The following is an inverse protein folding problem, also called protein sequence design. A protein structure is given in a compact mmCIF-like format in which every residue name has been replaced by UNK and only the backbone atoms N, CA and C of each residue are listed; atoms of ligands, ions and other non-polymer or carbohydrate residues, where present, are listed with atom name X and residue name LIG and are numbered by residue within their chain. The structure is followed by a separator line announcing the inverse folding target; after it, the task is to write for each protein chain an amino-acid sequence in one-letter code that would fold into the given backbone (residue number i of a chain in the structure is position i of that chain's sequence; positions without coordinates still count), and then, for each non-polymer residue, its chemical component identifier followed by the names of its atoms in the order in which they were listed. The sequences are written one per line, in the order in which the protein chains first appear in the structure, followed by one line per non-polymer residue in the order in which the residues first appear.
data_IF_250479270079
#
_entry.id   IF_250479270079
#
_cell.length_a   1.000
_cell.length_b   1.000
_cell.length_c   1.000
_cell.angle_alpha   90.00
_cell.angle_beta   90.00
_cell.angle_gamma   90.00
#
_symmetry.space_group_name_H-M   'P 1'
#
loop_
_entity.id
_entity.type
_entity.pdbx_description
1 polymer ?
#
# COMPACT_ATOMS: atom_id res chain seq x y z
N UNK A 1 11.22 -12.32 3.91
CA UNK A 1 10.33 -11.76 3.44
C UNK A 1 9.63 -12.16 1.98
N UNK A 2 8.53 -12.43 1.85
CA UNK A 2 8.05 -12.21 -0.07
C UNK A 2 8.86 -10.78 -0.49
N UNK A 3 9.32 -10.86 -1.95
CA UNK A 3 9.36 -9.86 -2.62
C UNK A 3 7.95 -9.09 -2.80
N UNK A 4 7.96 -7.75 -2.59
CA UNK A 4 6.64 -7.01 -2.55
C UNK A 4 5.81 -7.10 -3.82
N UNK A 5 7.06 -7.06 -5.05
CA UNK A 5 5.98 -6.81 -6.27
C UNK A 5 5.47 -8.56 -6.72
N UNK A 6 6.22 -8.83 -6.45
CA UNK A 6 5.95 -10.88 -5.99
C UNK A 6 4.17 -10.96 -5.38
N UNK A 7 4.53 -10.52 -3.98
CA UNK A 7 3.62 -10.84 -3.48
C UNK A 7 2.21 -9.75 -3.80
N UNK A 8 2.40 -8.81 -4.34
CA UNK A 8 1.14 -7.47 -5.69
C UNK A 8 0.97 -8.71 -6.55
N UNK A 9 1.74 -9.60 -6.96
CA UNK A 9 1.16 -9.95 -8.46
C UNK A 9 0.90 -11.53 -8.19
N UNK A 10 0.97 -12.44 -7.09
CA UNK A 10 0.34 -13.43 -6.68
C UNK A 10 -1.06 -13.52 -5.93
N UNK A 11 -1.23 -12.26 -5.27
CA UNK A 11 -2.48 -11.97 -4.52
C UNK A 11 -3.49 -11.86 -5.70
N UNK A 12 -2.99 -10.87 -6.59
CA UNK A 12 -3.60 -10.67 -7.60
C UNK A 12 -4.32 -11.69 -8.85
N UNK A 13 -3.30 -12.79 -8.64
CA UNK A 13 -3.69 -14.26 -9.67
C UNK A 13 -4.69 -14.77 -8.86
N UNK A 14 -5.53 -14.45 -7.51
CA UNK A 14 -6.12 -15.02 -6.90
C UNK A 14 -7.99 -14.58 -7.02
N UNK A 15 -8.62 -15.82 -7.81
CA UNK A 15 -9.86 -15.93 -8.36
C UNK A 15 -11.07 -14.70 -6.92
N UNK A 16 -10.82 -13.48 -7.43
CA UNK A 16 -12.07 -12.68 -7.00
C UNK A 16 -11.34 -12.24 -6.24
N UNK A 17 -9.83 -11.79 -6.24
CA UNK A 17 -9.38 -10.97 -5.26
C UNK A 17 -9.13 -9.50 -6.35
N UNK A 18 -9.20 -7.92 -5.40
CA UNK A 18 -9.19 -6.89 -6.51
C UNK A 18 -8.10 -6.12 -5.69
N UNK A 19 -7.47 -5.13 -6.34
CA UNK A 19 -6.55 -4.38 -6.10
C UNK A 19 -7.01 -3.75 -4.82
N UNK A 20 -7.95 -3.35 -4.16
CA UNK A 20 -7.91 -2.65 -2.59
C UNK A 20 -7.53 -4.02 -1.61
N UNK A 21 -8.08 -4.97 -1.63
CA UNK A 21 -8.05 -6.19 -0.76
C UNK A 21 -6.56 -6.34 -0.89
N UNK A 22 -5.68 -6.63 -2.17
CA UNK A 22 -4.60 -7.01 -2.21
C UNK A 22 -3.41 -5.74 -1.49
N UNK A 23 -4.09 -4.74 -1.55
CA UNK A 23 -3.21 -3.65 -1.03
C UNK A 23 -3.43 -3.39 0.43
N UNK A 24 -4.41 -3.97 1.01
CA UNK A 24 -5.07 -3.93 2.26
C UNK A 24 -4.24 -4.99 3.34
N UNK A 25 -4.26 -6.53 2.43
CA UNK A 25 -3.33 -7.07 3.18
C UNK A 25 -1.67 -7.15 3.12
N UNK A 26 -1.25 -6.18 2.12
CA UNK A 26 0.14 -5.84 1.69
C UNK A 26 0.68 -4.87 3.32
N UNK A 27 -0.60 -4.31 3.46
CA UNK A 27 -0.21 -3.16 4.71
C UNK A 27 -0.65 -3.98 5.58
N UNK A 28 -1.80 -4.64 6.05
CA UNK A 28 -1.88 -4.84 7.48
C UNK A 28 -0.94 -6.07 7.95
N UNK A 29 -1.46 -7.26 6.77
CA UNK A 29 -0.20 -8.52 7.41
C UNK A 29 0.48 -8.92 6.73
N UNK A 30 1.23 -8.31 5.56
CA UNK A 30 2.70 -8.87 5.26
C UNK A 30 3.65 -7.32 6.02
N UNK A 31 2.96 -6.04 6.12
CA UNK A 31 3.83 -4.90 6.77
C UNK A 31 4.73 -4.25 5.72
N UNK A 32 4.15 -4.18 4.46
CA UNK A 32 4.66 -3.60 3.34
C UNK A 32 4.73 -2.34 3.68
N UNK A 33 5.73 -1.87 3.21
CA UNK A 33 5.78 0.09 4.04
C UNK A 33 5.77 0.95 2.56
N UNK A 34 5.60 0.40 1.46
CA UNK A 34 5.73 1.18 -0.11
C UNK A 34 4.40 1.07 -0.68
N UNK A 35 3.25 1.12 -0.07
CA UNK A 35 1.74 1.24 -0.30
C UNK A 35 0.93 1.77 -0.45
N UNK A 36 0.78 2.78 -1.34
CA UNK A 36 -0.16 4.20 -1.00
C UNK A 36 -1.67 3.32 -1.20
N UNK A 37 -3.09 4.11 -0.16
CA UNK A 37 -4.13 3.91 -0.70
C UNK A 37 -4.69 3.79 -2.05
N UNK A 38 -5.53 2.81 -2.29
CA UNK A 38 -6.29 3.08 -3.80
C UNK A 38 -6.49 3.97 -4.05
N UNK A 39 -6.44 4.61 -5.34
CA UNK A 39 -6.60 6.00 -5.69
C UNK A 39 -6.11 7.16 -5.04
N UNK A 40 -5.49 6.88 -4.31
CA UNK A 40 -4.34 8.44 -4.08
C UNK A 40 -3.02 8.25 -4.47
N UNK A 41 -2.69 9.07 -5.44
CA UNK A 41 -1.44 9.26 -6.20
C UNK A 41 -0.36 9.83 -5.36
N UNK A 42 0.32 8.61 -4.69
CA UNK A 42 1.62 9.03 -3.70
C UNK A 42 2.63 9.23 -4.32
N UNK A 43 3.36 10.25 -4.48
CA UNK A 43 4.69 11.06 -4.59
C UNK A 43 6.07 10.06 -4.96
N UNK A 44 6.52 9.49 -5.67
CA UNK A 44 7.56 8.26 -6.16
C UNK A 44 8.68 9.02 -4.97
N UNK A 45 9.04 10.21 -4.61
CA UNK A 45 10.03 10.80 -3.62
C UNK A 45 9.37 9.76 -2.41
N UNK A 46 8.15 9.78 -2.31
CA UNK A 46 8.07 8.74 -0.63
C UNK A 46 8.28 7.49 -1.06
N UNK A 47 8.82 6.88 -1.70
CA UNK A 47 9.20 5.30 -1.62
C UNK A 47 10.57 5.49 -1.04
N UNK A 48 11.13 4.10 -0.21
CA UNK A 48 10.53 2.71 -0.32
C UNK A 48 9.26 3.13 1.12
N UNK A 49 8.64 4.03 1.34
CA UNK A 49 8.24 4.09 2.23
C UNK A 49 6.84 5.05 2.09
N UNK A 50 5.92 4.49 1.32
CA UNK A 50 4.81 5.54 0.70
C UNK A 50 3.50 4.97 1.88
N UNK A 51 3.49 3.73 2.57
CA UNK A 51 2.71 3.88 3.29
C UNK A 51 2.58 4.65 4.53
N UNK A 52 3.83 4.81 5.35
CA UNK A 52 4.72 5.53 6.34
C UNK A 52 4.64 6.68 6.11
N UNK A 53 4.66 7.14 4.68
CA UNK A 53 4.35 8.68 4.57
C UNK A 53 3.18 9.47 4.38
N UNK A 54 2.36 8.47 4.12
CA UNK A 54 0.45 8.33 3.36
C UNK A 54 -0.06 8.79 5.28
N UNK A 55 0.27 7.75 6.26
CA UNK A 55 0.26 7.72 7.55
C UNK A 55 0.43 8.46 8.39
N UNK A 56 1.29 9.01 8.53
CA UNK A 56 2.24 10.25 8.83
C UNK A 56 1.19 11.80 8.22
N UNK A 57 0.98 11.89 7.52
CA UNK A 57 0.25 13.27 6.98
C UNK A 57 -0.98 13.09 7.05
N UNK A 58 -2.06 11.84 6.97
CA UNK A 58 -2.84 11.47 7.16
C UNK A 58 -3.43 11.92 9.09
N UNK A 59 -2.64 11.41 9.88
CA UNK A 59 -2.90 11.64 11.20
C UNK A 59 -2.33 12.82 11.85
N UNK A 60 -1.20 13.55 11.04
CA UNK A 60 -1.02 15.06 11.46
C UNK A 60 -2.27 15.84 10.82
N UNK A 61 -3.58 15.40 9.81
CA UNK A 61 -4.17 16.17 9.13
C UNK A 61 -3.64 16.98 7.77
N UNK A 62 -2.95 17.04 7.60
CA UNK A 62 -2.10 17.35 6.25
C UNK A 62 -3.04 16.63 4.74
N UNK A 63 -3.71 15.44 4.82
CA UNK A 63 -4.43 14.69 3.95
C UNK A 63 -5.76 14.97 4.19
N UNK A 64 -6.73 15.17 3.08
CA UNK A 64 -7.85 14.83 3.16
C UNK A 64 -8.27 13.82 4.12
N UNK A 65 -9.89 14.13 4.82
CA UNK A 65 -10.29 12.76 5.62
C UNK A 65 -10.94 11.98 4.29
#
# INVERSE_FOLDING_TARGET
GADRDDARRELLALPGMDAATAALIRVRALGDPDVAPPGFPAPDAWRPWRTYAFQHLYTAGELPR
#
